data_IF_122979766372
#
_entry.id   IF_122979766372
#
_cell.length_a   1.000
_cell.length_b   1.000
_cell.length_c   1.000
_cell.angle_alpha   90.00
_cell.angle_beta   90.00
_cell.angle_gamma   90.00
#
_symmetry.space_group_name_H-M   'P 1'
#
loop_
_entity.id
_entity.type
_entity.pdbx_description
1 polymer ?
#
# COMPACT_ATOMS: atom_id res chain seq x y z
N UNK A 1 8.76 12.24 -11.36
CA UNK A 1 9.46 11.51 -11.05
C UNK A 1 8.21 10.75 -9.74
N UNK A 2 8.17 9.41 -9.65
CA UNK A 2 7.55 8.47 -8.15
C UNK A 2 8.51 8.73 -7.02
N UNK A 3 7.92 9.65 -6.02
CA UNK A 3 8.47 10.40 -5.05
C UNK A 3 8.32 8.94 -4.53
N UNK A 4 9.29 8.01 -3.59
CA UNK A 4 9.46 7.12 -2.85
C UNK A 4 8.80 7.76 -1.26
N UNK A 5 8.20 6.67 -0.76
CA UNK A 5 7.33 7.33 0.68
C UNK A 5 8.40 8.21 1.69
N UNK A 6 7.94 9.53 2.07
CA UNK A 6 8.78 10.37 3.29
C UNK A 6 8.96 9.74 4.27
N UNK A 7 10.22 9.87 5.14
CA UNK A 7 10.51 9.29 6.58
C UNK A 7 8.97 9.51 7.74
N UNK A 8 8.67 10.52 7.54
CA UNK A 8 7.28 10.82 8.01
C UNK A 8 6.00 10.29 8.21
N UNK A 9 5.88 9.61 7.05
CA UNK A 9 5.01 9.22 6.60
C UNK A 9 5.14 7.41 6.75
N UNK A 10 6.23 6.97 7.53
CA UNK A 10 7.01 5.91 7.48
C UNK A 10 6.50 5.37 9.01
N UNK A 11 6.90 6.96 9.75
CA UNK A 11 6.88 6.45 11.34
C UNK A 11 5.69 6.49 11.58
N UNK A 12 4.39 7.36 10.65
CA UNK A 12 2.97 7.40 10.85
C UNK A 12 2.48 6.41 11.03
N UNK A 13 3.32 5.00 9.66
CA UNK A 13 2.25 4.08 9.41
C UNK A 13 3.03 3.14 10.32
N UNK A 14 4.00 2.81 10.56
CA UNK A 14 4.10 2.07 12.20
C UNK A 14 3.72 2.11 13.41
N UNK A 15 3.09 3.63 13.64
CA UNK A 15 2.64 3.94 14.61
C UNK A 15 1.06 4.04 14.37
N UNK A 16 0.57 3.12 13.03
CA UNK A 16 -0.39 3.33 13.30
C UNK A 16 -0.96 1.76 13.21
N UNK A 17 -2.57 1.00 13.50
CA UNK A 17 -2.93 -0.18 13.85
C UNK A 17 -2.42 -1.15 12.59
N UNK A 18 -1.30 -1.83 12.95
CA UNK A 18 -1.17 -3.27 12.24
C UNK A 18 -2.14 -3.90 11.64
N UNK A 19 -3.23 -4.12 12.25
CA UNK A 19 -3.95 -4.99 12.13
C UNK A 19 -4.90 -4.69 10.77
N UNK A 20 -5.56 -3.14 10.45
CA UNK A 20 -5.92 -2.66 9.61
C UNK A 20 -5.44 -2.84 8.11
N UNK A 21 -6.51 -3.08 7.29
CA UNK A 21 -6.24 -3.19 5.82
C UNK A 21 -5.59 -2.45 5.20
N UNK A 22 -5.76 -1.35 5.49
CA UNK A 22 -5.23 -0.05 4.65
C UNK A 22 -3.77 0.49 5.33
N UNK A 23 -3.70 -0.25 6.40
CA UNK A 23 -1.68 -0.10 6.96
C UNK A 23 -0.86 -1.25 6.28
N UNK A 24 -1.86 -2.89 6.45
CA UNK A 24 -1.29 -3.78 5.97
C UNK A 24 -0.96 -3.38 4.29
N UNK A 25 -2.06 -2.53 3.74
CA UNK A 25 -1.55 -2.42 2.31
C UNK A 25 -0.46 -1.54 2.04
N UNK A 26 0.01 -0.40 2.90
CA UNK A 26 0.48 0.51 3.01
C UNK A 26 2.07 0.20 3.13
N UNK A 27 2.30 -1.00 4.26
CA UNK A 27 3.52 -1.34 4.52
C UNK A 27 4.28 -2.37 3.35
N UNK A 28 3.00 -3.34 2.56
CA UNK A 28 3.58 -3.68 1.29
C UNK A 28 3.75 -3.02 0.52
N UNK A 29 3.25 -1.75 0.10
CA UNK A 29 3.51 -0.94 -0.58
C UNK A 29 5.33 -0.12 -0.46
N UNK A 30 5.41 -0.25 0.62
CA UNK A 30 6.55 0.38 1.03
C UNK A 30 7.56 -0.42 0.85
N UNK A 31 7.70 -1.77 1.46
CA UNK A 31 8.68 -3.23 1.05
C UNK A 31 9.30 -2.66 -0.29
N UNK A 32 7.90 -3.29 -1.16
CA UNK A 32 7.93 -3.42 -2.18
C UNK A 32 8.14 -2.22 -3.33
N UNK A 33 8.82 -0.78 -2.44
CA UNK A 33 8.94 0.31 -3.48
C UNK A 33 7.86 0.96 -4.52
N UNK A 34 6.49 0.35 -3.95
CA UNK A 34 5.63 0.61 -4.79
C UNK A 34 4.92 2.16 -4.55
N UNK A 35 4.76 3.37 -5.32
CA UNK A 35 4.22 4.49 -4.91
C UNK A 35 2.73 4.34 -5.19
N UNK A 36 2.06 5.17 -4.40
CA UNK A 36 0.77 5.16 -4.10
C UNK A 36 -0.08 5.47 -5.82
N UNK A 37 0.89 6.64 -6.43
CA UNK A 37 0.15 7.01 -7.55
C UNK A 37 0.13 5.97 -8.41
N UNK A 38 0.79 5.00 -8.50
CA UNK A 38 0.94 3.63 -9.21
C UNK A 38 -0.19 2.74 -8.77
N UNK A 39 -0.12 2.68 -7.29
CA UNK A 39 -1.34 1.45 -6.81
C UNK A 39 -2.86 2.17 -6.72
N UNK A 40 -2.96 3.54 -6.86
CA UNK A 40 -4.20 4.41 -7.12
C UNK A 40 -4.57 3.76 -8.81
N UNK A 41 -3.50 3.74 -9.74
CA UNK A 41 -3.86 3.34 -10.72
C UNK A 41 -4.78 1.69 -11.00
N UNK A 42 -4.10 0.65 -10.19
CA UNK A 42 -4.77 -0.55 -9.99
C UNK A 42 -5.77 -0.89 -9.36
N UNK A 43 -6.03 0.23 -8.44
CA UNK A 43 -7.59 -0.05 -7.97
C UNK A 43 -8.60 1.30 -8.33
N UNK A 44 -7.70 1.55 -9.22
CA UNK A 44 -9.43 2.97 -10.58
C UNK A 44 -9.55 3.82 -9.02
N UNK A 45 -8.82 4.39 -8.32
CA UNK A 45 -9.01 5.09 -7.64
C UNK A 45 -8.08 6.46 -6.96
N UNK A 46 -8.33 7.77 -6.80
CA UNK A 46 -7.06 8.62 -6.40
C UNK A 46 -6.12 8.87 -5.38
N UNK A 47 -5.07 9.10 -5.33
CA UNK A 47 -3.75 9.17 -4.78
C UNK A 47 -4.00 9.42 -3.26
N UNK A 48 -5.30 10.25 -3.07
CA UNK A 48 -5.84 10.89 -1.76
C UNK A 48 -6.13 9.54 -1.14
N UNK A 49 -7.12 9.03 -2.22
CA UNK A 49 -8.20 7.94 -1.25
C UNK A 49 -6.96 6.81 -0.99
N UNK A 50 -5.76 6.50 -1.95
CA UNK A 50 -5.20 5.69 -1.26
C UNK A 50 -4.12 6.09 -0.04
N UNK A 51 -3.83 7.28 0.49
CA UNK A 51 -3.22 7.81 1.46
C UNK A 51 -4.28 7.42 2.56
N UNK A 52 -5.60 8.37 2.73
CA UNK A 52 -6.64 7.68 3.51
C UNK A 52 -6.47 6.36 4.18
N UNK A 53 -6.61 5.19 2.91
CA UNK A 53 -6.93 3.89 3.13
C UNK A 53 -5.29 3.46 4.18
N UNK A 54 -4.10 3.98 3.86
CA UNK A 54 -3.16 3.58 4.33
C UNK A 54 -2.85 4.57 5.85
N UNK A 55 -3.78 5.15 6.08
CA UNK A 55 -3.80 5.92 7.57
C UNK A 55 -5.11 4.89 8.08
N UNK A 56 -5.56 3.92 7.68
CA UNK A 56 -6.42 3.27 8.48
C UNK A 56 -8.08 3.95 8.35
N UNK A 57 -8.58 4.71 7.37
CA UNK A 57 -10.00 4.63 7.07
C UNK A 57 -10.28 3.73 6.27
N UNK A 58 -11.60 3.36 6.53
CA UNK A 58 -12.48 2.07 6.28
C UNK A 58 -12.34 2.07 4.80
N UNK A 59 -12.14 0.90 3.75
CA UNK A 59 -12.49 0.73 2.24
C UNK A 59 -13.90 0.46 2.52
N UNK A 60 -14.49 0.55 1.06
CA UNK A 60 -15.85 -0.21 0.79
C UNK A 60 -15.53 -1.52 0.78
N UNK A 61 -16.51 -2.64 1.41
CA UNK A 61 -16.33 -4.01 1.42
C UNK A 61 -16.05 -4.65 0.21
N UNK A 62 -16.69 -4.04 -1.01
CA UNK A 62 -16.39 -3.99 -2.65
C UNK A 62 -14.65 -3.90 -2.91
N UNK A 63 -13.90 -3.32 -1.98
CA UNK A 63 -12.92 -2.88 -2.54
C UNK A 63 -11.68 -3.79 -1.61
N UNK A 64 -12.17 -3.93 -0.63
CA UNK A 64 -11.29 -4.90 1.11
C UNK A 64 -10.63 -5.81 0.07
N UNK A 65 -11.76 -6.77 -0.64
CA UNK A 65 -11.17 -8.42 -0.94
C UNK A 65 -10.10 -8.15 -2.08
N UNK A 66 -10.25 -7.28 -2.93
CA UNK A 66 -9.38 -6.40 -4.00
C UNK A 66 -8.01 -6.14 -3.25
N UNK A 67 -8.10 -5.08 -1.87
CA UNK A 67 -6.57 -4.91 -1.84
C UNK A 67 -6.20 -5.88 -0.55
N UNK A 68 -6.70 -7.27 -0.27
CA UNK A 68 -6.14 -8.61 0.55
C UNK A 68 -5.92 -9.15 -0.77
N UNK A 69 -6.23 -9.23 -1.84
CA UNK A 69 -5.76 -10.40 -3.16
C UNK A 69 -4.28 -9.71 -3.55
N UNK A 70 -4.59 -8.10 -3.46
CA UNK A 70 -2.98 -7.34 -3.91
C UNK A 70 -1.88 -7.70 -3.34
N UNK A 71 -2.11 -7.10 -1.59
CA UNK A 71 -1.48 -7.93 -0.67
C UNK A 71 -0.55 -8.93 -0.76
N UNK A 72 -1.39 -10.16 -0.86
CA UNK A 72 -1.25 -11.64 -1.01
C UNK A 72 -0.60 -11.55 -2.40
N UNK A 73 -0.42 -10.84 -3.69
CA UNK A 73 0.59 -11.42 -4.19
C UNK A 73 1.72 -10.30 -4.19
N UNK A 74 1.98 -8.72 -3.97
CA UNK A 74 2.81 -8.27 -3.61
C UNK A 74 3.52 -9.08 -2.64
N UNK A 75 3.26 -10.03 -1.42
CA UNK A 75 3.95 -10.65 -0.58
C UNK A 75 4.63 -11.75 -1.27
N UNK A 76 3.72 -12.39 -1.96
CA UNK A 76 4.43 -13.04 -2.75
C UNK A 76 5.39 -13.29 -3.77
N UNK A 77 5.38 -11.83 -4.73
CA UNK A 77 6.36 -11.64 -5.67
C UNK A 77 7.68 -10.80 -4.51
N UNK A 78 7.95 -10.36 -3.82
CA UNK A 78 8.55 -9.72 -2.27
C UNK A 78 9.34 -11.10 -1.77
N UNK A 79 8.91 -12.54 -1.39
CA UNK A 79 9.21 -13.48 -0.76
C UNK A 79 9.95 -14.26 -2.55
N UNK A 80 9.40 -14.04 -2.97
CA UNK A 80 9.85 -14.60 -4.99
C UNK A 80 11.18 -13.80 -5.26
N UNK A 81 11.45 -12.61 -4.55
CA UNK A 81 12.57 -11.97 -4.72
C UNK A 81 12.41 -10.93 -6.70
N UNK A 82 11.05 -10.57 -6.62
CA UNK A 82 11.10 -10.08 -7.65
C UNK A 82 10.56 -8.64 -7.69
N UNK A 83 10.51 -8.39 -6.51
CA UNK A 83 10.24 -7.03 -6.07
C UNK A 83 10.80 -6.71 -4.77
N UNK A 84 11.88 -5.96 -4.14
CA UNK A 84 11.35 -4.37 -4.60
C UNK A 84 11.85 -3.89 -6.25
N UNK A 85 10.68 -3.21 -6.42
CA UNK A 85 10.59 -2.43 -7.80
C UNK A 85 11.90 -1.72 -7.72
N UNK A 86 13.00 -1.70 -9.12
CA UNK A 86 13.81 -0.55 -9.20
C UNK A 86 13.36 0.75 -9.28
N UNK A 87 13.80 1.89 -9.05
CA UNK A 87 13.38 2.97 -9.10
C UNK A 87 13.76 3.84 -10.17
#
# INVERSE_FOLDING_TARGET
>A
MPRSYSEEFRIELYKADPEALGTKLAMACVEANLPAKYVAVVFKTTRMTIHSWFRGQPCRKAKCKTIEAFISLVNKDLADGRLPAKG
#
